data_IF_589572522907
#
_entry.id   IF_589572522907
#
_cell.length_a   1.000
_cell.length_b   1.000
_cell.length_c   1.000
_cell.angle_alpha   90.00
_cell.angle_beta   90.00
_cell.angle_gamma   90.00
#
_symmetry.space_group_name_H-M   'P 1'
#
loop_
_entity.id
_entity.type
_entity.pdbx_description
1 polymer ?
#
# COMPACT_ATOMS: atom_id res chain seq x y z
N UNK A 1 25.67 30.60 -62.61
CA UNK A 1 24.62 32.23 -61.97
C UNK A 1 24.47 32.33 -61.08
N UNK A 2 25.22 32.58 -60.01
CA UNK A 2 25.52 33.61 -59.64
C UNK A 2 24.64 35.19 -58.79
N UNK A 3 25.07 35.43 -57.61
CA UNK A 3 24.59 36.49 -57.14
C UNK A 3 23.14 35.79 -56.08
N UNK A 4 23.18 36.50 -55.05
CA UNK A 4 23.71 37.33 -53.68
C UNK A 4 23.14 37.21 -52.31
N UNK A 5 24.29 37.18 -51.10
CA UNK A 5 24.24 37.94 -49.93
C UNK A 5 23.21 38.53 -49.73
N UNK A 6 22.61 38.16 -48.41
CA UNK A 6 22.88 39.13 -47.31
C UNK A 6 22.79 38.63 -45.95
N UNK A 7 23.47 39.26 -44.95
CA UNK A 7 23.86 39.06 -43.67
C UNK A 7 23.83 40.47 -42.63
N UNK A 8 23.28 39.91 -42.07
CA UNK A 8 22.93 41.43 -40.84
C UNK A 8 23.47 40.89 -39.23
N UNK A 9 24.05 41.50 -38.54
CA UNK A 9 24.69 41.22 -37.58
C UNK A 9 24.19 41.98 -36.17
N UNK A 10 23.89 41.44 -35.19
CA UNK A 10 23.94 42.06 -33.37
C UNK A 10 22.89 43.69 -33.86
N UNK A 11 22.54 43.95 -31.84
CA UNK A 11 23.46 44.53 -31.31
C UNK A 11 23.23 43.23 -29.89
N UNK A 12 24.20 43.69 -29.00
CA UNK A 12 24.59 43.62 -27.86
C UNK A 12 24.19 44.60 -26.44
N UNK A 13 23.18 44.28 -26.00
CA UNK A 13 22.69 44.62 -24.69
C UNK A 13 22.95 44.23 -23.27
N UNK A 14 24.15 44.96 -22.90
CA UNK A 14 24.70 44.86 -21.29
C UNK A 14 24.43 45.79 -20.53
N UNK A 15 23.65 45.61 -19.38
CA UNK A 15 23.01 46.68 -18.75
C UNK A 15 23.03 45.61 -16.79
N UNK A 16 24.12 46.04 -16.27
CA UNK A 16 24.58 45.89 -15.28
C UNK A 16 23.71 45.47 -13.74
N UNK A 17 23.08 45.32 -12.54
CA UNK A 17 23.35 45.97 -11.28
C UNK A 17 21.31 45.96 -10.95
N UNK A 18 21.02 45.35 -9.95
CA UNK A 18 21.52 44.85 -8.74
C UNK A 18 20.07 44.48 -8.01
N UNK A 19 20.72 43.92 -6.30
CA UNK A 19 20.35 44.07 -5.22
C UNK A 19 18.72 43.39 -5.24
N UNK A 20 19.22 42.52 -3.84
CA UNK A 20 17.88 42.89 -2.82
C UNK A 20 17.07 41.08 -3.10
N UNK A 21 17.28 40.37 -2.28
CA UNK A 21 16.23 39.16 -2.11
C UNK A 21 15.33 39.85 -1.03
N UNK A 22 14.29 39.22 -1.36
CA UNK A 22 12.67 39.18 -0.46
C UNK A 22 12.28 37.97 -0.64
N UNK A 23 11.93 37.38 0.37
CA UNK A 23 11.16 36.03 0.30
C UNK A 23 9.85 36.13 0.09
N UNK A 24 9.18 35.04 -0.95
CA UNK A 24 7.57 34.68 -0.60
C UNK A 24 7.96 33.47 -1.51
N UNK A 25 8.03 32.59 -0.07
CA UNK A 25 8.00 30.75 -0.42
C UNK A 25 6.26 31.08 -0.04
N UNK A 26 5.84 30.37 -1.16
CA UNK A 26 4.11 30.12 -1.14
C UNK A 26 3.99 29.17 -0.56
N UNK A 27 4.80 28.44 0.74
CA UNK A 27 4.12 27.12 1.41
C UNK A 27 2.92 27.53 1.79
N UNK A 28 1.93 26.96 1.47
CA UNK A 28 0.21 26.64 2.09
C UNK A 28 0.75 26.17 3.31
N UNK A 29 0.79 26.90 4.54
CA UNK A 29 0.81 26.87 5.48
C UNK A 29 -0.87 25.74 5.89
N UNK A 30 -0.50 24.79 6.26
CA UNK A 30 -1.90 23.77 6.84
C UNK A 30 -1.99 24.25 8.26
N UNK A 31 -2.83 25.43 8.26
CA UNK A 31 -3.92 25.71 9.50
C UNK A 31 -3.80 24.77 10.85
N UNK A 32 -3.11 25.10 11.51
CA UNK A 32 -3.23 23.90 12.63
C UNK A 32 -4.21 23.00 13.16
N UNK A 33 -4.45 22.05 13.52
CA UNK A 33 -6.01 22.09 13.82
C UNK A 33 -6.81 22.60 14.77
N UNK A 34 -5.68 22.73 15.98
CA UNK A 34 -6.08 23.64 17.30
C UNK A 34 -6.84 25.00 17.07
N UNK A 35 -5.99 26.17 15.80
CA UNK A 35 -6.27 27.22 15.22
C UNK A 35 -7.74 26.86 13.98
N UNK A 36 -7.86 25.93 13.64
CA UNK A 36 -9.39 25.26 13.13
C UNK A 36 -10.46 25.31 14.32
N UNK A 37 -10.29 24.77 15.28
CA UNK A 37 -11.34 24.29 16.27
C UNK A 37 -11.35 25.86 17.51
N UNK A 38 -10.15 26.63 17.41
CA UNK A 38 -10.40 27.68 17.88
C UNK A 38 -11.63 29.09 17.15
N UNK A 39 -10.78 28.93 15.59
CA UNK A 39 -11.90 29.85 14.74
C UNK A 39 -13.32 29.20 14.27
N UNK A 40 -13.30 27.89 15.28
CA UNK A 40 -14.55 27.48 14.95
C UNK A 40 -15.59 27.84 16.17
N UNK A 41 -15.21 27.92 17.16
CA UNK A 41 -15.93 28.72 18.43
C UNK A 41 -16.22 27.40 19.55
N UNK A 42 -15.21 26.35 19.03
CA UNK A 42 -15.71 24.86 19.66
C UNK A 42 -14.66 25.06 20.95
N UNK A 43 -13.90 25.98 21.53
CA UNK A 43 -12.36 25.85 21.99
C UNK A 43 -12.13 27.44 22.44
N UNK A 44 -12.14 28.10 23.82
CA UNK A 44 -11.90 28.67 23.85
C UNK A 44 -9.94 29.13 23.70
N UNK A 45 -9.47 30.74 23.17
CA UNK A 45 -8.03 30.71 23.14
C UNK A 45 -7.48 29.99 24.20
N UNK A 46 -7.36 30.19 25.56
CA UNK A 46 -7.01 30.21 26.87
C UNK A 46 -7.05 28.44 27.27
N UNK A 47 -7.93 27.70 26.52
CA UNK A 47 -7.56 26.27 26.29
C UNK A 47 -6.45 25.65 25.47
N UNK A 48 -6.79 26.21 24.58
CA UNK A 48 -5.89 25.75 23.57
C UNK A 48 -4.23 26.02 23.60
N UNK A 49 -3.87 27.03 24.43
CA UNK A 49 -3.06 27.67 24.99
C UNK A 49 -2.71 27.06 26.00
N UNK A 50 -2.96 26.45 27.10
CA UNK A 50 -2.93 25.67 28.26
C UNK A 50 -2.33 24.11 27.82
N UNK A 51 -3.27 23.56 26.90
CA UNK A 51 -2.85 22.15 26.18
C UNK A 51 -1.71 22.21 25.85
N UNK A 52 -1.43 23.32 24.90
CA UNK A 52 0.32 23.51 24.17
C UNK A 52 1.25 23.60 25.55
N UNK A 53 1.31 24.21 26.38
CA UNK A 53 1.58 24.34 27.57
C UNK A 53 2.31 22.58 28.54
N UNK A 54 1.03 22.26 28.58
CA UNK A 54 1.53 20.80 29.60
C UNK A 54 2.21 20.05 28.54
N UNK A 55 2.46 19.89 27.02
CA UNK A 55 3.11 19.00 26.02
C UNK A 55 4.67 19.82 26.17
N UNK A 56 4.94 21.13 26.84
CA UNK A 56 6.32 21.78 26.55
C UNK A 56 7.01 21.17 27.91
N UNK A 57 5.83 20.84 29.25
CA UNK A 57 6.30 20.53 30.80
C UNK A 57 6.82 19.38 30.59
N UNK A 58 6.61 18.21 29.76
CA UNK A 58 7.09 16.91 30.12
C UNK A 58 8.54 16.65 29.04
N UNK A 59 8.84 17.36 28.57
CA UNK A 59 10.58 17.25 28.08
C UNK A 59 11.81 17.17 29.23
N UNK A 60 12.00 15.99 29.76
CA UNK A 60 13.67 16.24 30.34
C UNK A 60 14.55 16.59 29.32
N UNK A 61 15.67 17.31 30.08
CA UNK A 61 16.40 17.97 29.03
C UNK A 61 17.55 17.12 28.71
N UNK A 62 18.32 17.83 27.81
CA UNK A 62 19.77 17.63 27.24
C UNK A 62 20.80 16.71 28.15
N UNK A 63 21.71 15.58 27.41
CA UNK A 63 22.75 15.61 26.52
C UNK A 63 23.36 13.78 26.54
N UNK A 64 24.03 13.20 26.36
CA UNK A 64 24.90 14.37 25.02
C UNK A 64 25.46 13.68 23.39
N UNK A 65 26.09 14.02 22.98
CA UNK A 65 26.36 13.66 21.50
C UNK A 65 26.92 12.26 21.25
N UNK A 66 26.27 11.44 20.75
CA UNK A 66 26.89 10.35 20.21
C UNK A 66 27.33 10.48 18.71
N UNK A 67 27.88 10.01 18.15
CA UNK A 67 28.26 9.99 17.12
C UNK A 67 26.95 9.46 15.45
N UNK A 68 27.29 10.07 14.55
CA UNK A 68 26.48 9.89 13.08
C UNK A 68 26.17 8.00 13.12
N UNK A 69 24.75 8.15 13.96
CA UNK A 69 24.53 6.41 13.76
C UNK A 69 24.11 6.06 12.08
N UNK A 70 24.73 4.91 12.06
CA UNK A 70 25.27 4.11 10.20
C UNK A 70 23.69 4.15 9.90
N UNK A 71 23.71 4.46 8.54
CA UNK A 71 22.24 3.76 8.49
C UNK A 71 21.87 2.66 8.48
N UNK A 72 20.67 2.72 9.01
CA UNK A 72 19.95 1.67 9.43
C UNK A 72 19.86 0.63 7.91
N UNK A 73 20.35 -0.36 7.67
CA UNK A 73 20.62 -0.96 6.69
C UNK A 73 18.81 -1.44 6.35
N UNK A 74 17.92 -1.04 5.36
CA UNK A 74 17.00 -1.44 4.75
C UNK A 74 17.85 -3.03 4.56
N UNK A 75 17.27 -3.93 5.59
CA UNK A 75 17.23 -5.20 5.40
C UNK A 75 15.99 -5.55 4.50
N UNK A 76 15.53 -5.08 3.10
CA UNK A 76 15.78 -5.67 2.01
C UNK A 76 16.34 -6.64 2.50
N UNK A 77 15.90 -7.90 3.08
CA UNK A 77 16.79 -9.24 3.05
C UNK A 77 16.97 -9.61 1.39
N UNK A 78 17.79 -9.93 0.84
CA UNK A 78 18.10 -10.40 -0.67
C UNK A 78 16.91 -12.00 -0.98
N UNK A 79 16.21 -11.58 -1.74
CA UNK A 79 15.38 -12.10 -2.78
C UNK A 79 16.08 -13.40 -2.80
N UNK A 80 16.62 -14.05 -2.11
CA UNK A 80 18.13 -15.21 -1.77
C UNK A 80 17.12 -16.36 -3.26
N UNK A 81 18.22 -17.21 -4.28
CA UNK A 81 17.59 -17.61 -4.57
C UNK A 81 17.23 -18.99 -4.41
N UNK A 82 16.28 -18.89 -4.14
CA UNK A 82 15.15 -20.38 -3.99
C UNK A 82 13.73 -19.55 -4.44
N UNK A 83 13.93 -20.67 -5.53
CA UNK A 83 12.57 -20.35 -6.17
C UNK A 83 11.39 -20.18 -5.62
N UNK A 84 10.05 -20.06 -6.08
CA UNK A 84 8.89 -20.63 -5.27
C UNK A 84 8.33 -21.68 -4.44
N UNK A 85 9.40 -22.97 -4.76
CA UNK A 85 9.06 -23.80 -4.11
C UNK A 85 10.02 -23.86 -2.55
N UNK A 86 11.17 -23.26 -2.59
CA UNK A 86 12.03 -22.98 -1.80
C UNK A 86 11.83 -22.16 -0.43
N UNK A 87 10.97 -21.24 -1.18
CA UNK A 87 9.92 -20.34 0.02
C UNK A 87 9.29 -21.01 0.31
N UNK A 88 8.36 -21.71 -0.30
CA UNK A 88 6.82 -22.56 0.34
C UNK A 88 7.56 -23.24 1.30
N UNK A 89 8.16 -24.03 1.34
CA UNK A 89 8.74 -24.91 2.73
C UNK A 89 9.21 -24.17 3.98
N UNK A 90 9.67 -23.26 3.59
CA UNK A 90 10.26 -22.40 4.95
C UNK A 90 9.32 -21.61 5.34
N UNK A 91 8.28 -21.37 4.04
CA UNK A 91 6.90 -20.66 4.96
C UNK A 91 5.57 -21.20 5.75
N UNK A 92 6.01 -22.97 5.26
CA UNK A 92 5.19 -23.58 6.07
C UNK A 92 5.41 -23.92 7.45
N UNK A 93 7.18 -24.12 7.56
CA UNK A 93 7.41 -23.86 9.19
C UNK A 93 7.60 -21.78 9.56
N UNK A 94 7.51 -21.14 9.34
CA UNK A 94 7.61 -19.91 9.65
C UNK A 94 6.11 -19.84 10.63
N UNK A 95 6.43 -18.95 11.16
CA UNK A 95 5.22 -17.85 12.43
C UNK A 95 4.68 -17.06 11.21
N UNK A 96 3.39 -16.83 11.55
CA UNK A 96 2.63 -16.26 11.14
C UNK A 96 2.80 -14.64 10.29
N UNK A 97 3.53 -13.88 11.12
CA UNK A 97 4.31 -12.75 10.71
C UNK A 97 4.84 -13.00 9.54
N UNK A 98 5.62 -13.81 9.26
CA UNK A 98 6.69 -14.03 8.31
C UNK A 98 5.89 -14.49 6.98
N UNK A 99 5.01 -15.13 7.44
CA UNK A 99 3.75 -15.68 6.46
C UNK A 99 3.36 -14.46 5.81
N UNK A 100 2.48 -13.66 6.48
CA UNK A 100 1.85 -12.38 6.22
C UNK A 100 2.52 -11.51 4.99
N UNK A 101 4.00 -10.93 5.91
CA UNK A 101 4.84 -10.44 5.46
C UNK A 101 5.36 -10.43 3.76
N UNK A 102 5.67 -12.27 3.97
CA UNK A 102 6.52 -12.54 2.36
C UNK A 102 5.25 -12.63 1.56
N UNK A 103 3.83 -12.80 1.76
CA UNK A 103 2.89 -12.62 0.76
C UNK A 103 2.36 -11.46 0.29
N UNK A 104 2.70 -10.50 1.09
CA UNK A 104 2.41 -9.24 0.82
C UNK A 104 3.45 -8.52 -0.31
N UNK A 105 4.58 -9.08 -0.08
CA UNK A 105 5.69 -8.98 -0.84
C UNK A 105 5.81 -9.39 -2.36
N UNK A 106 5.06 -10.75 -2.19
CA UNK A 106 4.78 -11.20 -3.38
C UNK A 106 3.76 -11.08 -4.20
N UNK A 107 2.10 -10.33 -3.31
CA UNK A 107 1.76 -9.45 -3.82
C UNK A 107 2.08 -7.88 -4.53
N UNK A 108 2.66 -7.37 -3.94
CA UNK A 108 3.09 -5.79 -4.63
C UNK A 108 3.99 -6.53 -5.57
N UNK A 109 4.82 -7.26 -6.11
CA UNK A 109 5.68 -7.94 -7.03
C UNK A 109 4.63 -8.07 -8.36
N UNK A 110 3.81 -9.06 -8.10
CA UNK A 110 3.18 -10.04 -8.87
C UNK A 110 1.99 -9.69 -9.23
N UNK A 111 1.13 -8.69 -8.54
CA UNK A 111 -0.06 -8.19 -8.82
C UNK A 111 -0.55 -8.28 -10.56
N UNK A 112 -1.74 -8.60 -10.50
CA UNK A 112 -1.54 -8.50 -12.00
C UNK A 112 -2.87 -7.69 -12.74
N UNK A 113 -3.76 -7.10 -11.24
CA UNK A 113 -4.99 -6.21 -11.24
C UNK A 113 -4.23 -4.76 -10.77
N UNK A 114 -5.18 -3.98 -11.13
CA UNK A 114 -4.64 -2.80 -11.03
C UNK A 114 -4.44 -2.10 -9.46
N UNK A 115 -3.27 -1.35 -9.12
CA UNK A 115 -3.04 -1.19 -7.40
C UNK A 115 -4.13 0.06 -7.24
N UNK A 116 -4.61 0.64 -8.15
CA UNK A 116 -5.62 1.98 -7.67
C UNK A 116 -6.82 1.85 -7.29
N UNK A 117 -7.36 2.62 -6.35
CA UNK A 117 -8.74 2.27 -6.22
C UNK A 117 -9.47 2.63 -7.14
N UNK A 118 -9.45 3.53 -8.03
CA UNK A 118 -9.65 3.57 -9.08
C UNK A 118 -9.90 2.74 -10.43
N UNK A 119 -11.15 1.85 -10.75
CA UNK A 119 -11.18 1.27 -11.92
C UNK A 119 -10.78 1.94 -13.17
N UNK A 120 -10.09 1.25 -13.81
CA UNK A 120 -9.45 1.65 -15.36
C UNK A 120 -10.70 1.73 -16.26
N UNK A 121 -10.33 2.41 -17.81
CA UNK A 121 -11.65 2.81 -18.11
C UNK A 121 -12.28 0.75 -19.18
N UNK A 122 -12.28 0.32 -18.89
CA UNK A 122 -12.41 -1.51 -19.58
C UNK A 122 -12.32 -2.41 -18.13
N UNK A 123 -12.63 -1.58 -17.16
CA UNK A 123 -12.73 -2.55 -15.85
C UNK A 123 -13.78 -3.07 -15.44
N UNK A 124 -14.01 -4.44 -15.40
CA UNK A 124 -15.37 -4.98 -15.42
C UNK A 124 -15.83 -5.82 -14.09
N UNK A 125 -16.72 -5.45 -13.38
CA UNK A 125 -17.11 -6.22 -11.91
C UNK A 125 -17.05 -7.30 -11.87
N UNK A 126 -15.59 -8.03 -11.32
CA UNK A 126 -15.90 -10.02 -10.76
C UNK A 126 -15.92 -9.92 -9.96
N UNK A 127 -17.30 -10.78 -10.15
CA UNK A 127 -17.94 -11.35 -8.61
C UNK A 127 -17.23 -13.09 -7.89
N UNK A 128 -17.12 -13.04 -6.70
CA UNK A 128 -16.77 -13.80 -5.93
C UNK A 128 -17.58 -14.05 -4.26
N UNK A 129 -17.03 -14.75 -4.23
CA UNK A 129 -17.34 -15.42 -2.47
C UNK A 129 -16.04 -15.30 -1.76
N UNK A 130 -15.97 -14.73 -0.03
CA UNK A 130 -14.98 -14.69 0.46
C UNK A 130 -15.71 -16.08 1.46
N UNK A 131 -14.35 -15.97 2.36
CA UNK A 131 -14.46 -17.42 3.16
C UNK A 131 -15.33 -17.41 4.17
N UNK A 132 -15.95 -16.41 4.56
CA UNK A 132 -17.17 -16.18 5.21
C UNK A 132 -18.52 -16.08 4.25
N UNK A 133 -18.53 -16.66 2.78
CA UNK A 133 -19.42 -16.92 2.26
C UNK A 133 -20.28 -15.70 1.48
N UNK A 134 -19.57 -14.82 1.89
CA UNK A 134 -20.35 -13.38 1.49
C UNK A 134 -19.27 -13.03 -0.01
N UNK A 135 -20.68 -12.36 -0.75
CA UNK A 135 -19.79 -11.80 -2.00
C UNK A 135 -19.14 -10.50 -2.34
N UNK A 136 -18.16 -11.17 -2.48
CA UNK A 136 -17.15 -9.34 -2.99
C UNK A 136 -17.31 -9.41 -4.21
N UNK A 137 -16.38 -8.16 -4.71
CA UNK A 137 -15.98 -7.69 -5.97
C UNK A 137 -14.98 -7.19 -5.80
N UNK A 138 -14.53 -7.31 -7.32
CA UNK A 138 -13.63 -6.89 -7.64
C UNK A 138 -13.21 -6.07 -9.03
N UNK A 139 -12.62 -5.16 -9.23
CA UNK A 139 -12.57 -4.52 -11.01
C UNK A 139 -11.70 -5.18 -11.67
N UNK A 140 -12.01 -5.59 -12.73
CA UNK A 140 -10.77 -6.23 -13.03
C UNK A 140 -10.90 -5.61 -14.76
N UNK A 141 -9.60 -5.22 -15.32
CA UNK A 141 -8.99 -5.57 -16.79
C UNK A 141 -9.47 -6.27 -17.40
N UNK A 142 -10.17 -6.30 -19.21
CA UNK A 142 -10.36 -7.01 -19.94
C UNK A 142 -9.11 -8.62 -19.42
N UNK A 143 -7.91 -7.82 -19.60
CA UNK A 143 -6.45 -8.94 -19.82
C UNK A 143 -6.80 -9.90 -18.31
N UNK A 144 -6.94 -8.86 -17.52
CA UNK A 144 -6.80 -9.81 -15.92
C UNK A 144 -7.70 -10.77 -15.95
N UNK A 145 -9.25 -10.38 -15.93
CA UNK A 145 -10.66 -11.20 -16.18
C UNK A 145 -10.22 -12.56 -17.04
N UNK A 146 -9.90 -12.00 -17.86
CA UNK A 146 -9.37 -13.23 -19.35
C UNK A 146 -8.80 -14.45 -18.57
N UNK A 147 -7.53 -14.01 -18.04
CA UNK A 147 -6.40 -14.95 -17.18
C UNK A 147 -7.28 -15.55 -15.91
N UNK A 148 -7.94 -14.88 -15.39
CA UNK A 148 -8.95 -15.43 -14.20
C UNK A 148 -9.74 -16.52 -15.02
N UNK A 149 -10.78 -16.44 -15.82
CA UNK A 149 -11.43 -17.64 -16.36
C UNK A 149 -10.95 -18.41 -17.23
N UNK A 150 -9.66 -17.92 -17.64
CA UNK A 150 -9.25 -19.49 -18.32
C UNK A 150 -8.13 -20.16 -17.54
N UNK A 151 -8.01 -19.90 -15.84
CA UNK A 151 -7.84 -20.54 -14.78
C UNK A 151 -5.77 -19.84 -14.99
N UNK A 152 -5.78 -19.07 -15.67
CA UNK A 152 -4.22 -18.78 -15.85
C UNK A 152 -3.95 -17.93 -14.44
N UNK A 153 -4.70 -16.85 -14.11
CA UNK A 153 -4.63 -16.55 -12.97
C UNK A 153 -5.57 -16.80 -11.47
N UNK A 154 -5.46 -16.63 -10.48
CA UNK A 154 -6.02 -16.42 -8.88
C UNK A 154 -6.48 -15.68 -8.15
N UNK A 155 -7.85 -15.20 -8.02
CA UNK A 155 -7.77 -14.51 -7.00
C UNK A 155 -7.85 -14.90 -5.80
N UNK A 156 -7.04 -14.26 -4.92
CA UNK A 156 -6.65 -14.41 -3.29
C UNK A 156 -6.81 -13.65 -2.48
N UNK A 157 -7.17 -13.62 -1.63
CA UNK A 157 -7.09 -13.04 -0.09
C UNK A 157 -5.92 -12.32 0.54
N UNK A 158 -4.90 -11.45 1.24
CA UNK A 158 -4.02 -11.42 1.97
C UNK A 158 -4.05 -10.02 3.15
N UNK A 159 -3.51 -9.84 3.89
CA UNK A 159 -3.72 -8.98 4.93
C UNK A 159 -2.78 -7.83 4.49
N UNK A 160 -3.64 -7.18 4.04
CA UNK A 160 -2.78 -5.96 3.68
C UNK A 160 -2.77 -4.85 4.68
N UNK A 161 -2.04 -3.09 4.87
CA UNK A 161 -1.92 -2.22 5.90
C UNK A 161 -3.75 -2.03 6.41
N UNK A 162 -4.51 -2.19 5.90
CA UNK A 162 -5.48 -1.46 6.45
C UNK A 162 -6.87 -2.85 6.36
N UNK A 163 -6.09 -3.98 6.18
CA UNK A 163 -7.03 -5.31 6.72
C UNK A 163 -7.14 -5.93 5.93
N UNK A 164 -7.96 -7.30 5.61
CA UNK A 164 -8.02 -8.28 4.09
C UNK A 164 -8.28 -7.29 2.82
N UNK A 165 -7.79 -7.78 2.35
CA UNK A 165 -8.07 -7.61 0.79
C UNK A 165 -7.56 -8.50 0.01
N UNK A 166 -7.71 -7.94 -1.48
CA UNK A 166 -8.17 -9.28 -2.66
C UNK A 166 -7.41 -8.53 -3.94
N UNK A 167 -6.43 -9.65 -4.58
CA UNK A 167 -5.28 -9.48 -5.51
C UNK A 167 -6.21 -10.32 -6.73
N UNK A 168 -5.48 -10.39 -7.81
CA UNK A 168 -5.08 -11.20 -8.74
C UNK A 168 -3.75 -11.43 -9.36
N UNK A 169 -3.59 -12.78 -8.65
CA UNK A 169 -1.80 -13.17 -9.26
C UNK A 169 -1.75 -14.15 -9.89
N UNK A 170 -0.92 -14.45 -10.88
CA UNK A 170 -0.75 -16.07 -11.56
C UNK A 170 -0.68 -17.01 -10.84
N UNK A 171 -1.30 -18.37 -11.73
CA UNK A 171 -2.20 -19.56 -11.26
C UNK A 171 -0.59 -19.76 -9.84
N UNK A 172 0.69 -20.06 -10.29
CA UNK A 172 2.06 -20.57 -10.04
C UNK A 172 2.17 -19.91 -8.12
N UNK A 173 1.26 -18.68 -7.86
CA UNK A 173 1.60 -18.30 -7.01
C UNK A 173 0.07 -18.45 -6.17
N UNK A 174 -0.54 -18.53 -6.92
CA UNK A 174 -1.61 -18.43 -5.72
C UNK A 174 -1.76 -20.34 -5.65
N UNK A 175 -1.61 -20.82 -6.19
CA UNK A 175 -0.92 -22.22 -5.30
C UNK A 175 0.15 -22.12 -4.89
N UNK A 176 1.28 -21.62 -4.46
CA UNK A 176 2.06 -21.50 -3.75
C UNK A 176 1.55 -21.15 -2.57
N UNK A 177 0.59 -19.40 -2.62
CA UNK A 177 0.12 -18.73 -1.77
C UNK A 177 -1.30 -20.37 -0.85
N UNK A 178 -1.47 -21.17 -1.43
CA UNK A 178 -2.41 -22.16 -1.01
C UNK A 178 -1.80 -22.91 -0.02
N UNK A 179 -0.87 -23.57 -0.76
CA UNK A 179 0.10 -24.76 0.61
C UNK A 179 0.46 -24.12 1.38
N UNK A 180 0.37 -22.66 1.92
CA UNK A 180 1.02 -22.15 3.12
C UNK A 180 -0.57 -21.53 3.99
N UNK A 181 -0.76 -21.01 3.32
CA UNK A 181 -2.81 -20.73 3.89
C UNK A 181 -3.75 -21.06 3.04
N UNK A 182 -4.29 -22.33 3.07
CA UNK A 182 -5.51 -22.55 2.02
C UNK A 182 -6.71 -22.08 1.98
N UNK A 183 -6.81 -21.58 2.63
CA UNK A 183 -8.02 -20.58 3.21
C UNK A 183 -8.24 -18.95 2.20
N UNK A 184 -6.80 -18.63 2.02
CA UNK A 184 -6.80 -17.60 1.16
C UNK A 184 -7.31 -17.58 -0.16
N UNK A 185 -7.10 -18.96 -0.76
CA UNK A 185 -7.47 -18.85 -2.20
C UNK A 185 -9.02 -18.63 -2.21
N UNK A 186 -9.47 -17.90 -3.26
CA UNK A 186 -10.53 -17.17 -3.06
C UNK A 186 -11.17 -18.25 -4.75
N UNK A 187 -10.71 -18.01 -5.97
CA UNK A 187 -10.75 -18.57 -6.76
C UNK A 187 -9.68 -18.86 -7.59
N UNK A 188 -10.02 -19.92 -8.54
CA UNK A 188 -8.50 -20.35 -9.30
C UNK A 188 -9.20 -21.70 -9.88
N UNK A 189 -9.68 -21.67 -11.51
CA UNK A 189 -10.42 -22.44 -12.17
C UNK A 189 -9.33 -23.70 -11.82
N UNK A 190 -10.52 -25.14 -12.07
CA UNK A 190 -10.05 -26.53 -11.72
C UNK A 190 -9.26 -26.06 -10.42
N UNK A 191 -9.08 -26.08 -9.33
CA UNK A 191 -8.38 -26.12 -8.37
C UNK A 191 -9.30 -26.16 -6.97
N UNK A 192 -9.42 -27.40 -6.47
CA UNK A 192 -10.18 -28.02 -5.85
C UNK A 192 -10.28 -27.72 -4.02
N UNK A 193 -9.16 -26.75 -3.46
CA UNK A 193 -9.08 -25.85 -2.60
C UNK A 193 -9.51 -24.31 -2.78
N UNK A 194 -9.87 -24.04 -4.32
CA UNK A 194 -10.34 -22.78 -4.04
C UNK A 194 -11.82 -22.45 -3.90
N UNK A 195 -12.38 -21.25 -3.28
CA UNK A 195 -13.41 -20.80 -2.44
C UNK A 195 -14.25 -21.70 -1.55
N UNK A 196 -12.74 -22.54 -0.89
CA UNK A 196 -13.24 -23.04 0.59
C UNK A 196 -13.87 -21.55 1.68
N UNK A 197 -15.23 -22.82 2.55
CA UNK A 197 -15.41 -21.56 3.25
C UNK A 197 -14.46 -21.98 4.90
N UNK A 198 -14.75 -20.84 5.71
CA UNK A 198 -14.43 -20.78 7.09
C UNK A 198 -15.22 -21.82 7.47
N UNK A 199 -15.17 -22.85 8.19
CA UNK A 199 -16.25 -23.70 9.28
C UNK A 199 -16.82 -22.97 10.11
N UNK A 200 -17.62 -22.06 10.71
CA UNK A 200 -18.44 -21.54 11.69
C UNK A 200 -18.09 -22.38 12.72
N UNK A 201 -17.33 -22.12 13.60
CA UNK A 201 -17.82 -23.50 14.82
C UNK A 201 -19.23 -23.43 15.18
N UNK A 202 -19.95 -24.37 14.71
CA UNK A 202 -21.07 -24.35 15.82
C UNK A 202 -21.49 -24.02 17.52
N UNK A 203 -21.75 -23.07 17.24
CA UNK A 203 -22.27 -22.53 18.86
C UNK A 203 -22.60 -23.61 19.41
N UNK A 204 -21.79 -24.59 20.31
CA UNK A 204 -21.84 -25.36 21.50
C UNK A 204 -23.22 -24.44 21.98
N UNK A 205 -24.50 -25.57 21.77
CA UNK A 205 -25.66 -25.63 22.96
C UNK A 205 -25.11 -25.44 24.37
N UNK A 206 -24.93 -24.70 24.81
CA UNK A 206 -25.10 -24.65 26.33
C UNK A 206 -25.83 -25.75 27.11
N UNK A 207 -25.61 -26.74 27.74
CA UNK A 207 -26.48 -27.63 27.99
C UNK A 207 -27.45 -26.89 28.68
N UNK A 208 -28.72 -26.58 28.68
CA UNK A 208 -29.66 -25.97 29.62
C UNK A 208 -29.40 -26.49 30.77
N UNK A 209 -29.02 -25.90 31.90
CA UNK A 209 -29.01 -26.84 33.59
C UNK A 209 -31.09 -26.12 33.71
N UNK A 210 -31.67 -27.49 34.66
CA UNK A 210 -33.18 -27.27 34.74
C UNK A 210 -33.42 -26.37 35.69
#
# INVERSE_FOLDING_TARGET
MASRKSNTRSPKGKGRSGGGGSSSKGGGLTLDFASKLAAAGLVSKDEAEAAAAQKRAQKPAERPTQAPASPRPAASKPAGPGGLAGDIERLKRAGKAERYETVRQWVTRRRLDAASPIPGEHSEPFHFTTAQGQLARLYLEADARGQVIDGQAGIIAYMSNHGIAHAVLPRELAEAIYQVIPLWLRVLKDHPGAGKYEEKPEATDAPGDP
#
